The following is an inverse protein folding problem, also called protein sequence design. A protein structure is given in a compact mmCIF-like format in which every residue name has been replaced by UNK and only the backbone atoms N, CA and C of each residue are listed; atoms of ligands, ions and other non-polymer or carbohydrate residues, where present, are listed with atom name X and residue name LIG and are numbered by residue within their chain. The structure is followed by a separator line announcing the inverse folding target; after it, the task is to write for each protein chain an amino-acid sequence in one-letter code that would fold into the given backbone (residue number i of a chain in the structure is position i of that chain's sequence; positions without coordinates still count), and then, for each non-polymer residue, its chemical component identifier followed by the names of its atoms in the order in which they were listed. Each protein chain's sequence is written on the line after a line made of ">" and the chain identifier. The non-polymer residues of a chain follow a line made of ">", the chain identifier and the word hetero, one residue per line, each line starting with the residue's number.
data_IF_562855068687
#
_entry.id   IF_562855068687
#
_cell.length_a   1.000
_cell.length_b   1.000
_cell.length_c   1.000
_cell.angle_alpha   90.00
_cell.angle_beta   90.00
_cell.angle_gamma   90.00
#
_symmetry.space_group_name_H-M   'P 1'
#
loop_
_entity.id
_entity.type
_entity.pdbx_description
1 polymer ?
#
# COMPACT_ATOMS: atom_id res chain seq x y z
N UNK A 1 12.30 -1.88 15.09
CA UNK A 1 11.44 -0.64 15.41
C UNK A 1 10.05 -0.90 15.07
N UNK A 2 9.76 0.17 16.11
CA UNK A 2 8.23 -0.31 16.38
C UNK A 2 7.42 0.65 15.27
N UNK A 3 6.52 0.01 14.66
CA UNK A 3 5.26 0.89 13.74
C UNK A 3 4.88 1.94 14.82
N UNK A 4 4.70 3.53 14.08
CA UNK A 4 4.50 4.24 14.97
C UNK A 4 2.68 3.93 15.42
N UNK A 5 2.45 3.06 17.07
CA UNK A 5 1.07 2.62 17.39
C UNK A 5 0.01 3.88 17.27
N UNK A 6 0.72 5.03 17.60
CA UNK A 6 -0.46 6.46 17.94
C UNK A 6 -0.89 7.20 16.32
N UNK A 7 -0.19 6.33 15.56
CA UNK A 7 -0.68 7.02 13.74
C UNK A 7 -1.55 5.94 13.40
N UNK A 8 -1.21 4.70 14.10
CA UNK A 8 -2.40 3.23 13.76
C UNK A 8 -3.72 3.89 14.59
N UNK A 9 -3.59 4.52 15.92
CA UNK A 9 -4.65 4.52 16.84
C UNK A 9 -5.35 5.74 16.00
N UNK A 10 -5.21 6.54 15.32
CA UNK A 10 -5.34 7.85 14.50
C UNK A 10 -6.38 7.83 13.41
N UNK A 11 -5.88 6.31 12.68
CA UNK A 11 -6.40 6.18 11.41
C UNK A 11 -7.63 4.99 11.43
N UNK A 12 -7.76 4.23 12.66
CA UNK A 12 -8.61 3.61 12.89
C UNK A 12 -10.09 4.29 13.41
N UNK A 13 -11.22 3.72 12.50
CA UNK A 13 -12.83 4.44 12.75
C UNK A 13 -12.56 5.91 11.55
N UNK A 14 -11.69 6.07 11.01
CA UNK A 14 -11.80 7.29 9.83
C UNK A 14 -12.27 6.92 8.77
N UNK A 15 -12.97 7.73 8.00
CA UNK A 15 -13.36 7.92 6.52
C UNK A 15 -11.82 8.27 5.64
N UNK A 16 -11.98 7.09 4.54
CA UNK A 16 -10.87 7.32 3.39
C UNK A 16 -11.76 8.87 2.93
N UNK A 17 -10.85 9.95 2.35
CA UNK A 17 -11.85 11.03 1.54
C UNK A 17 -11.40 10.72 0.05
N UNK A 18 -9.96 9.90 -0.15
CA UNK A 18 -8.82 10.28 -1.33
C UNK A 18 -7.99 8.73 -1.21
N UNK A 19 -7.83 8.09 -2.03
CA UNK A 19 -7.00 7.22 -2.27
C UNK A 19 -6.15 7.29 -3.38
N UNK A 20 -4.92 7.07 -2.86
CA UNK A 20 -3.96 7.52 -4.70
C UNK A 20 -3.08 6.19 -4.03
N UNK A 21 -2.48 6.00 -5.37
CA UNK A 21 -1.40 5.15 -5.88
C UNK A 21 0.20 5.93 -5.83
N UNK A 22 1.02 5.56 -4.56
CA UNK A 22 2.46 5.83 -5.27
C UNK A 22 3.17 4.93 -6.14
N UNK A 23 3.50 4.87 -7.05
CA UNK A 23 3.98 3.77 -8.19
C UNK A 23 5.62 4.35 -7.97
N UNK A 24 6.56 3.60 -7.93
CA UNK A 24 7.51 3.41 -8.54
C UNK A 24 7.86 2.39 -10.01
N UNK A 25 8.10 3.17 -10.95
CA UNK A 25 7.78 2.34 -12.29
C UNK A 25 8.67 1.34 -12.36
N UNK A 26 8.15 0.06 -13.09
CA UNK A 26 8.81 -1.15 -13.11
C UNK A 26 9.94 -1.06 -14.07
N UNK A 27 11.03 -0.96 -13.51
CA UNK A 27 12.20 -1.18 -15.20
C UNK A 27 12.13 -3.02 -15.59
N UNK A 28 12.08 -2.83 -16.93
CA UNK A 28 12.39 -4.20 -17.89
C UNK A 28 11.64 -5.58 -16.84
N UNK A 29 10.22 -5.30 -16.08
CA UNK A 29 9.98 -6.17 -15.58
C UNK A 29 8.56 -7.02 -16.32
N UNK A 30 8.04 -7.76 -16.42
CA UNK A 30 6.99 -8.32 -17.23
C UNK A 30 5.56 -8.70 -16.89
N UNK A 31 5.69 -8.17 -15.77
CA UNK A 31 4.35 -8.28 -14.59
C UNK A 31 3.45 -6.87 -13.57
N UNK A 32 2.72 -6.53 -13.85
CA UNK A 32 2.21 -5.23 -12.50
C UNK A 32 2.80 -5.94 -11.25
N UNK A 33 2.27 -7.31 -11.11
CA UNK A 33 3.10 -7.62 -9.49
C UNK A 33 4.20 -7.34 -8.81
N UNK A 34 5.43 -6.65 -9.93
CA UNK A 34 6.43 -6.57 -9.55
C UNK A 34 6.95 -5.18 -8.93
N UNK A 35 6.04 -4.50 -9.78
CA UNK A 35 5.78 -2.80 -9.47
C UNK A 35 5.95 -2.22 -8.11
N UNK A 36 6.70 -1.81 -7.88
CA UNK A 36 6.63 -1.31 -6.61
C UNK A 36 5.98 -0.36 -5.71
N UNK A 37 4.87 -0.16 -5.78
CA UNK A 37 3.51 0.21 -5.05
C UNK A 37 3.39 0.70 -3.66
N UNK A 38 3.91 1.69 -3.41
CA UNK A 38 2.90 2.45 -1.92
C UNK A 38 1.84 2.97 -2.13
N UNK A 39 1.05 3.28 -0.95
CA UNK A 39 -0.26 4.14 -1.01
C UNK A 39 -0.37 5.45 0.02
N UNK A 40 -1.62 6.21 -0.29
CA UNK A 40 -1.76 7.50 0.22
C UNK A 40 -3.28 7.48 0.81
N UNK A 41 -3.48 8.20 1.93
CA UNK A 41 -5.16 8.03 2.20
C UNK A 41 -5.06 9.57 2.76
N UNK A 42 -5.90 9.90 2.23
CA UNK A 42 -6.61 10.83 3.00
C UNK A 42 -7.44 10.71 3.86
N UNK A 43 -8.08 11.39 5.06
CA UNK A 43 -8.65 10.71 5.97
C UNK A 43 -9.74 12.15 6.04
N UNK A 44 -11.08 11.67 7.09
CA UNK A 44 -11.65 12.82 7.48
C UNK A 44 -11.27 14.05 8.15
N UNK A 45 -10.53 13.99 8.33
CA UNK A 45 -9.90 14.70 9.36
C UNK A 45 -8.46 15.76 8.38
N UNK A 46 -8.38 15.55 6.98
CA UNK A 46 -8.38 16.27 6.34
C UNK A 46 -6.52 15.99 6.27
N UNK A 47 -6.14 14.85 6.73
CA UNK A 47 -4.62 15.04 6.44
C UNK A 47 -4.47 13.69 5.43
N UNK A 48 -3.15 13.69 5.03
CA UNK A 48 -2.92 13.09 4.01
C UNK A 48 -1.77 11.68 4.80
N UNK A 49 -2.09 10.48 4.69
CA UNK A 49 -1.17 9.50 5.41
C UNK A 49 -0.45 8.67 4.19
N UNK A 50 1.13 8.41 4.32
CA UNK A 50 1.90 7.68 3.01
C UNK A 50 1.85 6.33 4.12
N UNK A 51 1.78 5.55 3.51
CA UNK A 51 1.61 4.03 3.86
C UNK A 51 2.88 3.29 2.42
N UNK A 52 4.18 3.36 3.42
CA UNK A 52 5.21 2.42 2.65
C UNK A 52 6.28 1.76 3.18
N UNK A 53 7.04 1.55 2.67
CA UNK A 53 8.29 0.07 2.92
C UNK A 53 9.31 0.92 2.80
N UNK A 54 10.14 1.30 3.76
CA UNK A 54 11.78 1.34 3.65
C UNK A 54 12.46 1.18 3.51
N UNK A 55 13.17 1.47 2.28
CA UNK A 55 14.34 0.71 1.71
C UNK A 55 15.35 1.20 2.61
N UNK A 56 15.93 1.96 3.59
CA UNK A 56 16.97 2.30 4.40
C UNK A 56 17.03 1.20 5.81
N UNK A 57 16.26 -0.12 5.79
CA UNK A 57 16.53 -0.40 6.97
C UNK A 57 15.91 -1.95 7.62
N UNK A 58 15.51 -2.23 6.66
CA UNK A 58 15.19 -3.80 5.88
C UNK A 58 13.63 -3.86 5.92
N UNK A 59 13.56 -2.71 5.04
CA UNK A 59 12.28 -3.22 4.43
C UNK A 59 11.17 -3.42 5.48
N UNK A 60 11.20 -2.44 6.41
CA UNK A 60 10.14 -2.00 7.32
C UNK A 60 9.04 -1.56 6.76
N UNK A 61 7.46 -1.47 7.54
CA UNK A 61 6.74 -0.66 7.02
C UNK A 61 6.39 0.51 8.25
N UNK A 62 6.17 1.51 7.12
CA UNK A 62 6.62 2.78 7.52
C UNK A 62 4.82 3.49 7.93
N UNK A 63 4.33 4.49 8.10
CA UNK A 63 3.12 5.15 8.24
C UNK A 63 3.80 6.46 8.75
N UNK A 64 3.42 7.27 7.63
CA UNK A 64 3.88 9.07 7.96
C UNK A 64 2.70 9.77 7.32
N UNK A 65 2.50 11.24 7.66
CA UNK A 65 1.56 12.10 7.29
C UNK A 65 3.30 12.32 6.25
N UNK A 66 1.82 13.00 5.43
CA UNK A 66 2.47 13.25 3.73
C UNK A 66 1.95 14.89 3.34
N UNK A 67 2.56 15.76 2.66
CA UNK A 67 1.59 16.51 1.64
C UNK A 67 0.88 16.15 0.91
N UNK A 68 -0.30 16.43 0.35
CA UNK A 68 -1.17 16.13 -1.00
C UNK A 68 -0.26 15.92 -2.19
N UNK A 69 -0.61 14.78 -2.68
CA UNK A 69 0.40 14.77 -3.75
C UNK A 69 -0.46 15.26 -5.25
N UNK A 70 0.48 15.77 -6.20
CA UNK A 70 0.53 16.10 -7.62
C UNK A 70 0.21 14.65 -8.28
N UNK A 71 -1.15 14.33 -8.71
CA UNK A 71 -1.72 13.17 -8.96
C UNK A 71 -2.10 13.13 -10.42
N UNK A 72 -2.08 12.19 -11.40
CA UNK A 72 -2.48 11.74 -12.62
C UNK A 72 -3.83 11.32 -12.20
N UNK A 73 -4.53 10.82 -12.99
CA UNK A 73 -5.80 10.50 -13.35
C UNK A 73 -5.83 8.99 -13.13
N UNK A 74 -6.97 8.28 -12.87
CA UNK A 74 -6.46 6.57 -12.96
C UNK A 74 -6.79 6.33 -14.29
N UNK A 75 -7.06 7.18 -15.21
CA UNK A 75 -7.18 6.23 -16.50
C UNK A 75 -5.89 6.64 -17.05
N UNK A 76 -5.05 7.40 -16.98
CA UNK A 76 -3.36 7.41 -17.14
C UNK A 76 -2.52 6.51 -16.45
N UNK A 77 -3.31 6.03 -14.83
CA UNK A 77 -2.37 4.69 -14.88
C UNK A 77 -2.68 3.28 -15.61
N UNK A 78 -3.77 3.62 -16.16
CA UNK A 78 -4.45 2.28 -16.75
C UNK A 78 -3.60 2.17 -18.28
N UNK A 79 -3.29 3.52 -18.87
CA UNK A 79 -3.09 3.53 -20.02
C UNK A 79 -1.41 3.86 -20.05
N UNK A 80 -0.79 4.06 -19.30
CA UNK A 80 0.87 4.24 -18.88
C UNK A 80 1.49 2.98 -18.26
N UNK A 81 1.04 2.54 -17.33
CA UNK A 81 1.96 1.90 -16.43
C UNK A 81 1.91 0.08 -17.73
N UNK A 82 0.97 0.01 -17.98
CA UNK A 82 1.42 -1.13 -19.39
C UNK A 82 2.32 -1.20 -20.22
N UNK A 83 2.23 0.55 -20.50
CA UNK A 83 3.72 0.75 -21.76
C UNK A 83 4.96 1.00 -20.82
N UNK A 84 5.49 1.68 -19.45
CA UNK A 84 6.18 1.31 -19.54
C UNK A 84 6.49 -0.50 -18.64
N UNK A 85 5.73 -0.89 -18.30
CA UNK A 85 5.83 -2.80 -18.00
C UNK A 85 6.73 -3.01 -19.20
N UNK A 86 6.07 -3.04 -20.96
CA UNK A 86 6.15 -3.58 -22.17
C UNK A 86 7.95 -2.97 -22.63
N UNK A 87 8.20 -1.36 -21.73
CA UNK A 87 8.94 -0.65 -22.25
C UNK A 87 9.11 -0.13 -23.73
N UNK A 88 7.86 0.42 -23.90
CA UNK A 88 7.50 1.16 -25.26
C UNK A 88 7.75 2.65 -24.94
N UNK A 89 7.52 3.24 -23.06
CA UNK A 89 7.94 4.32 -22.92
C UNK A 89 9.00 4.56 -21.57
N UNK A 90 9.61 4.97 -21.79
CA UNK A 90 10.98 5.56 -20.58
C UNK A 90 9.90 6.13 -19.21
N UNK A 91 10.17 5.86 -18.03
CA UNK A 91 10.16 6.33 -17.33
C UNK A 91 11.38 7.42 -16.80
N UNK A 92 10.74 8.10 -15.88
CA UNK A 92 11.77 9.40 -15.63
C UNK A 92 12.48 8.90 -14.29
N UNK A 93 12.75 7.52 -13.59
CA UNK A 93 13.38 6.76 -12.09
C UNK A 93 12.75 7.32 -11.34
N UNK A 94 11.73 8.20 -11.34
CA UNK A 94 11.23 8.85 -10.15
C UNK A 94 9.81 8.16 -9.79
N UNK A 95 8.98 8.08 -8.36
CA UNK A 95 7.56 8.16 -7.83
C UNK A 95 7.03 8.77 -8.99
N UNK A 96 5.30 8.20 -9.25
CA UNK A 96 4.32 8.81 -9.76
C UNK A 96 3.13 8.50 -9.19
N UNK A 97 2.47 9.49 -8.99
CA UNK A 97 1.21 9.47 -8.21
C UNK A 97 -0.07 9.14 -9.21
N UNK A 98 -0.69 8.03 -8.89
CA UNK A 98 -2.30 7.68 -9.29
C UNK A 98 -3.33 8.62 -8.73
N UNK A 99 -4.35 8.91 -8.47
CA UNK A 99 -5.24 9.04 -8.00
C UNK A 99 -6.41 7.77 -8.41
N UNK A 100 -6.93 6.68 -7.61
CA UNK A 100 -7.46 5.64 -7.45
C UNK A 100 -9.04 5.88 -6.94
N UNK A 101 -9.11 7.06 -6.28
CA UNK A 101 -10.23 7.37 -5.61
C UNK A 101 -11.84 6.84 -6.12
N UNK A 102 -11.98 7.09 -7.37
CA UNK A 102 -13.24 6.75 -8.33
C UNK A 102 -12.94 6.08 -9.04
N UNK A 103 -11.78 4.93 -9.01
CA UNK A 103 -11.90 3.57 -9.70
C UNK A 103 -12.30 2.40 -9.29
N UNK A 104 -13.35 1.46 -9.93
CA UNK A 104 -13.90 1.09 -9.59
C UNK A 104 -13.40 -0.88 -8.46
N UNK A 105 -11.99 -0.61 -9.02
CA UNK A 105 -11.36 -1.69 -8.37
C UNK A 105 -10.79 -1.33 -6.92
N UNK A 106 -11.22 0.16 -6.76
CA UNK A 106 -10.99 0.32 -4.87
C UNK A 106 -12.16 1.23 -4.36
N UNK A 107 -13.20 0.55 -5.00
CA UNK A 107 -14.63 0.79 -4.51
C UNK A 107 -14.97 0.53 -3.18
N UNK A 108 -14.46 -0.34 -2.25
CA UNK A 108 -14.18 -1.01 -1.30
C UNK A 108 -14.09 -0.85 -0.44
N UNK A 109 -12.76 0.56 -0.77
CA UNK A 109 -11.41 1.00 0.39
C UNK A 109 -12.18 2.30 0.33
N UNK A 110 -12.36 3.39 -0.90
CA UNK A 110 -12.08 4.84 -1.40
C UNK A 110 -14.05 4.65 -0.43
N UNK A 111 -14.36 6.13 0.22
CA UNK A 111 -15.31 6.54 1.06
C UNK A 111 -15.22 5.49 2.30
N UNK A 112 -15.01 4.20 2.47
CA UNK A 112 -14.96 3.40 3.33
C UNK A 112 -14.21 4.01 4.91
N UNK A 113 -14.85 3.14 5.84
CA UNK A 113 -14.27 3.23 6.69
C UNK A 113 -13.03 2.34 7.41
N UNK A 114 -11.96 2.68 7.67
CA UNK A 114 -10.80 1.75 7.77
C UNK A 114 -11.34 1.39 9.38
N UNK A 115 -11.62 0.10 9.73
CA UNK A 115 -12.47 -0.53 10.64
C UNK A 115 -11.25 -1.27 11.67
N UNK A 116 -10.26 -1.49 11.07
CA UNK A 116 -9.23 -2.24 11.82
C UNK A 116 -7.96 -2.10 11.02
N UNK A 117 -6.76 -2.52 11.84
CA UNK A 117 -5.48 -2.30 11.45
C UNK A 117 -4.72 -3.60 11.88
N UNK A 118 -4.50 -4.57 11.24
CA UNK A 118 -3.23 -5.89 11.36
C UNK A 118 -2.15 -5.44 11.28
N UNK A 119 -1.13 -5.67 11.88
CA UNK A 119 0.06 -6.01 12.21
C UNK A 119 0.59 -6.85 11.95
N UNK A 120 2.08 -7.21 10.79
CA UNK A 120 1.67 -8.31 10.42
C UNK A 120 3.26 -8.68 11.03
N UNK A 121 3.97 -9.62 11.94
CA UNK A 121 5.33 -10.19 12.10
C UNK A 121 5.32 -11.58 12.11
N UNK A 122 6.94 -12.03 12.07
CA UNK A 122 7.13 -13.42 11.72
C UNK A 122 6.97 -13.91 13.43
N UNK A 123 6.50 -15.02 13.65
CA UNK A 123 6.88 -15.54 14.39
C UNK A 123 8.19 -15.39 15.99
N UNK A 124 8.08 -14.66 16.82
CA UNK A 124 8.96 -14.95 17.70
C UNK A 124 10.02 -13.45 17.40
N UNK A 125 9.64 -12.30 15.90
CA UNK A 125 9.85 -11.47 15.73
C UNK A 125 9.47 -10.35 16.55
N UNK A 126 10.07 -9.39 17.05
CA UNK A 126 9.65 -8.06 17.83
C UNK A 126 9.41 -7.08 16.41
N UNK A 127 9.49 -6.84 15.06
CA UNK A 127 10.01 -6.04 13.88
C UNK A 127 8.45 -6.86 12.68
N UNK A 128 7.75 -5.72 12.67
CA UNK A 128 6.58 -5.89 11.37
C UNK A 128 7.23 -5.62 10.18
N UNK A 129 6.83 -6.77 9.45
CA UNK A 129 6.98 -6.52 8.04
C UNK A 129 5.63 -6.66 7.47
N UNK A 130 4.97 -5.82 7.66
CA UNK A 130 3.49 -6.15 6.91
C UNK A 130 2.62 -5.37 7.74
N UNK A 131 1.28 -4.45 7.09
CA UNK A 131 0.26 -3.58 7.93
C UNK A 131 -1.06 -4.25 6.65
N UNK A 132 -2.05 -4.27 6.85
CA UNK A 132 -3.17 -4.43 6.69
C UNK A 132 -4.55 -3.47 6.90
N UNK A 133 -5.28 -2.89 6.26
CA UNK A 133 -5.91 -2.15 6.68
C UNK A 133 -7.08 -2.78 6.57
N UNK A 134 -8.42 -2.64 7.02
CA UNK A 134 -9.02 -3.88 6.86
C UNK A 134 -10.45 -2.75 6.48
N UNK A 135 -11.56 -2.60 5.63
CA UNK A 135 -12.52 -1.98 5.42
C UNK A 135 -13.82 -2.94 5.73
N UNK A 136 -15.32 -3.14 5.09
CA UNK A 136 -16.42 -3.21 5.28
C UNK A 136 -16.42 -4.40 4.04
N UNK A 137 -16.30 -3.98 3.22
CA UNK A 137 -16.12 -4.35 1.74
C UNK A 137 -14.89 -5.01 1.29
N UNK A 138 -13.25 -4.28 1.71
CA UNK A 138 -12.35 -4.41 1.15
C UNK A 138 -10.82 -4.57 2.43
N UNK A 139 -9.94 -4.67 1.71
CA UNK A 139 -8.29 -4.69 2.64
C UNK A 139 -7.62 -4.09 1.69
N UNK A 140 -6.49 -3.13 2.52
CA UNK A 140 -5.02 -3.05 1.82
C UNK A 140 -4.04 -3.44 3.10
N UNK A 141 -3.69 -4.89 2.25
CA UNK A 141 -2.79 -5.62 2.32
C UNK A 141 -1.06 -4.51 2.05
N UNK A 142 -0.28 -4.35 2.78
CA UNK A 142 1.13 -3.66 2.55
C UNK A 142 2.00 -4.58 3.14
N UNK A 143 3.00 -4.72 2.64
CA UNK A 143 4.95 -5.45 2.72
C UNK A 143 5.40 -5.60 1.18
N UNK A 144 6.70 -5.78 2.28
CA UNK A 144 7.54 -6.15 0.94
C UNK A 144 8.13 -6.83 0.23
N UNK A 145 8.65 -6.34 -1.07
CA UNK A 145 9.07 -7.28 -2.13
C UNK A 145 10.41 -7.26 -2.54
N UNK A 146 10.74 -7.90 -3.29
CA UNK A 146 11.99 -7.95 -3.56
C UNK A 146 12.62 -6.25 -3.87
N UNK A 147 12.42 -5.31 -4.13
CA UNK A 147 12.61 -3.84 -4.86
C UNK A 147 12.03 -2.92 -4.18
N UNK A 148 10.87 -2.76 -2.87
CA UNK A 148 10.15 -2.20 -2.82
C UNK A 148 9.16 -2.06 -1.94
N UNK A 149 7.76 -1.79 -1.84
CA UNK A 149 6.57 -2.14 -1.51
C UNK A 149 6.00 -2.58 -2.14
N UNK A 150 4.68 -3.65 -2.01
CA UNK A 150 4.10 -4.13 -2.88
C UNK A 150 2.51 -3.39 -2.12
N UNK A 151 1.88 -3.33 -2.83
CA UNK A 151 -0.32 -3.45 -1.92
C UNK A 151 -0.82 -4.93 -2.65
N UNK A 152 -1.76 -5.43 -1.92
CA UNK A 152 -2.71 -6.52 -2.19
C UNK A 152 -4.17 -5.66 -2.13
N UNK A 153 -5.31 -5.50 -2.49
CA UNK A 153 -6.30 -5.29 -2.14
C UNK A 153 -7.23 -6.72 -2.38
N UNK A 154 -8.65 -6.74 -2.52
CA UNK A 154 -9.49 -8.01 -3.30
C UNK A 154 -9.71 -7.99 -4.33
N UNK A 155 -9.58 -6.73 -5.43
CA UNK A 155 -9.08 -6.61 -7.11
C UNK A 155 -8.29 -6.23 -7.36
N UNK A 156 -7.01 -5.51 -6.88
CA UNK A 156 -5.93 -5.19 -7.61
C UNK A 156 -4.60 -6.04 -6.70
N UNK A 157 -3.92 -6.33 -7.77
CA UNK A 157 -2.80 -6.80 -7.50
C UNK A 157 -2.78 -8.61 -6.74
N UNK A 158 -3.98 -9.54 -6.78
CA UNK A 158 -4.04 -10.88 -6.73
C UNK A 158 -3.21 -11.24 -6.35
N UNK A 159 -1.79 -10.93 -5.69
CA UNK A 159 -0.74 -11.89 -5.16
C UNK A 159 -0.93 -12.93 -4.33
N UNK A 160 -0.39 -13.64 -4.26
CA UNK A 160 0.06 -14.70 -2.48
C UNK A 160 1.14 -14.21 -1.86
N UNK A 161 1.11 -13.35 -2.01
CA UNK A 161 2.31 -12.00 -0.62
C UNK A 161 2.08 -12.55 0.44
N UNK A 162 1.06 -12.68 1.43
CA UNK A 162 1.52 -13.44 2.64
C UNK A 162 2.21 -15.00 2.46
N UNK A 163 1.80 -15.68 1.76
CA UNK A 163 2.30 -16.94 1.04
C UNK A 163 3.91 -16.76 1.16
N UNK A 164 4.49 -15.85 0.62
CA UNK A 164 5.65 -15.63 0.15
C UNK A 164 7.00 -15.75 1.75
N UNK A 165 5.66 -14.94 2.74
CA UNK A 165 6.53 -15.18 4.19
C UNK A 165 6.52 -16.20 5.04
N UNK A 166 5.12 -16.85 4.61
CA UNK A 166 4.93 -18.53 5.38
C UNK A 166 5.88 -19.03 5.19
N UNK A 167 6.45 -19.10 4.26
CA UNK A 167 8.03 -20.21 3.69
C UNK A 167 9.21 -19.41 5.14
N UNK A 168 8.67 -18.74 5.83
CA UNK A 168 10.01 -17.51 6.15
C UNK A 168 10.02 -18.43 7.78
N UNK A 169 8.54 -18.40 8.31
CA UNK A 169 7.81 -19.10 9.43
C UNK A 169 6.40 -18.64 9.79
N UNK A 170 6.01 -18.93 10.53
CA UNK A 170 4.67 -18.62 10.92
C UNK A 170 4.68 -17.28 11.12
N UNK A 171 3.18 -16.43 10.77
CA UNK A 171 3.12 -15.12 10.36
C UNK A 171 1.91 -14.70 11.63
N UNK A 172 2.41 -14.00 12.45
CA UNK A 172 1.87 -13.33 13.58
C UNK A 172 0.93 -12.04 13.36
N UNK A 173 -0.18 -12.03 13.82
CA UNK A 173 -1.30 -11.16 13.63
C UNK A 173 -1.40 -10.31 14.61
N UNK A 174 -1.36 -8.94 15.00
CA UNK A 174 -1.79 -8.58 16.11
C UNK A 174 -2.77 -7.06 15.91
N UNK A 175 -4.09 -7.47 15.55
CA UNK A 175 -5.09 -6.87 15.34
C UNK A 175 -5.50 -5.67 16.16
N UNK A 176 -5.56 -3.97 15.45
CA UNK A 176 -6.25 -3.00 16.55
C UNK A 176 -7.17 -2.87 15.85
N UNK A 177 -8.39 -2.98 16.67
CA UNK A 177 -9.88 -2.41 17.08
C UNK A 177 -9.76 -1.37 17.77
N UNK A 178 -10.70 -0.33 16.88
CA UNK A 178 -11.17 0.61 17.48
C UNK A 178 -12.53 0.83 18.61
#
# INVERSE_FOLDING_TARGET
>A
MVLNSQLIDCIIGKHVSSFVLRVFPPFAESVLSSADVSFLLRLDDGKWYLFHVRSDDNWSVEICCAEEPDCRGWDEFNARIPLILSGEIESDYDYEFYNGTDASIFSGIAHSRVLSVDVLSSEGSKDAFGIRLNFEDDFILLYPNTDGSAIETKEFKQGRGLREFEVLGKIEISTNVG
#
